data_IF_280044703361
#
_entry.id   IF_280044703361
#
_cell.length_a   1.000
_cell.length_b   1.000
_cell.length_c   1.000
_cell.angle_alpha   90.00
_cell.angle_beta   90.00
_cell.angle_gamma   90.00
#
_symmetry.space_group_name_H-M   'P 1'
#
loop_
_entity.id
_entity.type
_entity.pdbx_description
1 polymer ?
#
# COMPACT_ATOMS: atom_id res chain seq x y z
N UNK A 1 -48.76 -14.42 9.41
CA UNK A 1 -48.76 -15.39 8.81
C UNK A 1 -47.38 -16.36 8.83
N UNK A 2 -47.34 -17.64 8.13
CA UNK A 2 -45.73 -18.19 8.39
C UNK A 2 -45.08 -17.66 6.97
N UNK A 3 -43.96 -17.41 7.39
CA UNK A 3 -43.45 -17.13 5.64
C UNK A 3 -43.32 -17.99 4.32
N UNK A 4 -43.55 -17.15 3.42
CA UNK A 4 -43.31 -18.21 1.91
C UNK A 4 -42.44 -19.90 2.26
N UNK A 5 -41.45 -19.51 2.48
CA UNK A 5 -40.50 -20.81 2.90
C UNK A 5 -41.22 -21.77 3.38
N UNK A 6 -41.36 -22.05 4.48
CA UNK A 6 -42.71 -22.18 5.75
C UNK A 6 -43.70 -23.27 4.74
N UNK A 7 -44.19 -22.44 3.88
CA UNK A 7 -45.15 -22.85 2.74
C UNK A 7 -45.02 -23.99 1.97
N UNK A 8 -43.66 -23.26 1.26
CA UNK A 8 -43.51 -24.27 0.11
C UNK A 8 -42.00 -25.63 0.63
N UNK A 9 -41.40 -25.44 1.53
CA UNK A 9 -40.43 -26.31 1.89
C UNK A 9 -40.88 -27.92 2.62
N UNK A 10 -42.39 -27.89 2.59
CA UNK A 10 -42.82 -29.46 2.55
C UNK A 10 -42.61 -30.15 0.84
N UNK A 11 -42.37 -29.67 0.11
CA UNK A 11 -42.40 -29.89 -1.48
C UNK A 11 -40.93 -30.39 -1.58
N UNK A 12 -40.57 -31.32 -2.59
CA UNK A 12 -39.24 -31.33 -2.95
C UNK A 12 -38.34 -30.72 -3.93
N UNK A 13 -37.45 -30.56 -3.68
CA UNK A 13 -36.29 -28.99 -4.05
C UNK A 13 -35.85 -29.74 -5.47
N UNK A 14 -35.73 -29.27 -6.43
CA UNK A 14 -35.14 -29.45 -7.47
C UNK A 14 -33.20 -29.51 -7.24
N UNK A 15 -32.61 -28.65 -6.14
CA UNK A 15 -31.73 -28.71 -5.80
C UNK A 15 -31.00 -29.82 -5.25
N UNK A 16 -30.00 -30.41 -4.87
CA UNK A 16 -29.58 -31.28 -3.76
C UNK A 16 -28.83 -30.93 -2.55
N UNK A 17 -29.06 -29.83 -2.42
CA UNK A 17 -28.41 -28.98 -1.54
C UNK A 17 -29.43 -28.38 -0.41
N UNK A 18 -29.44 -28.47 0.94
CA UNK A 18 -30.56 -27.29 1.52
C UNK A 18 -30.71 -26.03 2.45
N UNK A 19 -28.70 -26.35 2.54
CA UNK A 19 -28.30 -24.90 3.07
C UNK A 19 -27.04 -23.92 2.03
N UNK A 20 -27.26 -23.03 2.19
CA UNK A 20 -26.59 -22.25 1.37
C UNK A 20 -25.75 -21.08 2.15
N UNK A 21 -24.90 -20.59 1.20
CA UNK A 21 -24.26 -18.94 1.90
C UNK A 21 -24.70 -18.00 0.70
N UNK A 22 -24.72 -16.83 1.28
CA UNK A 22 -25.04 -15.39 1.00
C UNK A 22 -24.79 -15.37 -0.70
N UNK A 23 -23.53 -16.01 -1.15
CA UNK A 23 -22.71 -15.30 -2.15
C UNK A 23 -23.38 -16.81 -3.33
N UNK A 24 -23.74 -17.38 -2.79
CA UNK A 24 -24.26 -18.95 -3.45
C UNK A 24 -26.16 -18.13 -3.90
N UNK A 25 -27.02 -17.98 -2.87
CA UNK A 25 -28.18 -17.74 -3.21
C UNK A 25 -28.01 -16.04 -4.41
N UNK A 26 -27.39 -14.77 -3.83
CA UNK A 26 -26.80 -14.19 -5.26
C UNK A 26 -26.60 -14.98 -6.45
N UNK A 27 -25.63 -15.58 -6.31
CA UNK A 27 -25.75 -15.98 -7.99
C UNK A 27 -26.66 -16.95 -8.60
N UNK A 28 -27.49 -17.79 -7.77
CA UNK A 28 -28.80 -18.52 -8.04
C UNK A 28 -29.74 -17.18 -8.87
N UNK A 29 -30.09 -16.28 -7.69
CA UNK A 29 -31.20 -15.48 -8.15
C UNK A 29 -30.38 -14.47 -9.16
N UNK A 30 -29.31 -14.01 -9.81
CA UNK A 30 -28.62 -13.93 -10.92
C UNK A 30 -29.14 -14.54 -12.12
N UNK A 31 -28.52 -16.27 -12.15
CA UNK A 31 -28.92 -16.70 -13.14
C UNK A 31 -30.22 -17.14 -13.69
N UNK A 32 -31.58 -17.33 -12.29
CA UNK A 32 -32.74 -17.20 -12.80
C UNK A 32 -33.35 -15.51 -13.71
N UNK A 33 -32.66 -14.75 -12.89
CA UNK A 33 -33.11 -13.35 -13.60
C UNK A 33 -32.26 -13.13 -14.86
N UNK A 34 -31.09 -13.73 -15.21
CA UNK A 34 -30.53 -13.69 -16.64
C UNK A 34 -31.04 -14.37 -17.85
N UNK A 35 -31.78 -15.58 -17.06
CA UNK A 35 -32.88 -16.26 -18.43
C UNK A 35 -33.77 -15.66 -18.64
N UNK A 36 -34.58 -15.05 -17.68
CA UNK A 36 -35.82 -14.26 -18.02
C UNK A 36 -34.89 -13.05 -19.36
N UNK A 37 -33.84 -12.19 -18.69
CA UNK A 37 -32.95 -11.34 -19.73
C UNK A 37 -32.46 -11.68 -21.21
N UNK A 38 -32.07 -13.19 -21.19
CA UNK A 38 -31.47 -13.58 -22.68
C UNK A 38 -32.02 -13.73 -23.09
N UNK A 39 -33.53 -14.29 -22.66
CA UNK A 39 -34.52 -15.26 -23.57
C UNK A 39 -36.00 -14.11 -23.82
N UNK A 40 -35.67 -12.60 -23.18
CA UNK A 40 -36.47 -11.72 -23.32
C UNK A 40 -38.18 -12.11 -22.78
N UNK A 41 -38.29 -13.12 -21.74
CA UNK A 41 -39.35 -13.25 -21.30
C UNK A 41 -40.41 -12.42 -20.39
N UNK A 42 -41.22 -12.15 -20.75
CA UNK A 42 -42.67 -11.25 -20.55
C UNK A 42 -43.09 -11.55 -19.19
N UNK A 43 -41.98 -12.20 -18.20
CA UNK A 43 -42.36 -12.96 -17.51
C UNK A 43 -43.18 -11.52 -16.04
N UNK A 44 -44.33 -12.54 -15.07
CA UNK A 44 -44.22 -12.02 -14.02
C UNK A 44 -43.36 -11.94 -12.86
N UNK A 45 -42.44 -11.26 -12.27
CA UNK A 45 -41.62 -11.29 -11.32
C UNK A 45 -42.15 -10.55 -10.05
N UNK A 46 -41.72 -11.64 -8.39
CA UNK A 46 -41.79 -11.17 -7.36
C UNK A 46 -40.79 -11.22 -6.67
N UNK A 47 -39.94 -10.22 -5.98
CA UNK A 47 -38.64 -10.02 -5.49
C UNK A 47 -38.42 -9.74 -4.61
N UNK A 48 -37.67 -10.18 -2.90
CA UNK A 48 -37.85 -10.18 -1.95
C UNK A 48 -36.43 -9.00 -1.77
N UNK A 49 -36.14 -8.09 -1.49
CA UNK A 49 -34.77 -7.19 -0.66
C UNK A 49 -34.57 -7.08 0.72
N UNK A 50 -34.11 -7.79 2.02
CA UNK A 50 -33.84 -7.77 3.01
C UNK A 50 -34.38 -6.27 3.17
N UNK A 51 -33.56 -5.46 2.85
CA UNK A 51 -33.65 -4.00 3.01
C UNK A 51 -33.61 -3.17 1.50
N UNK A 52 -33.75 -1.95 1.44
CA UNK A 52 -33.98 -1.06 0.45
C UNK A 52 -32.53 -0.93 -0.62
N UNK A 53 -31.37 -1.22 0.60
CA UNK A 53 -29.93 -0.42 0.12
C UNK A 53 -29.40 -1.69 -0.88
N UNK A 54 -29.52 -3.08 -0.54
CA UNK A 54 -29.30 -3.68 -1.52
C UNK A 54 -30.15 -3.87 -2.56
N UNK A 55 -30.65 -3.32 -3.07
CA UNK A 55 -31.53 -2.80 -4.56
C UNK A 55 -31.11 -1.69 -5.17
N UNK A 56 -30.97 -0.93 -4.48
CA UNK A 56 -30.09 0.20 -5.16
C UNK A 56 -28.70 0.27 -5.02
N UNK A 57 -27.70 -1.42 -4.74
CA UNK A 57 -26.83 -1.91 -5.60
C UNK A 57 -27.29 -2.49 -6.97
N UNK A 58 -28.48 -3.04 -7.22
CA UNK A 58 -28.57 -3.66 -8.57
C UNK A 58 -29.58 -2.71 -9.31
N UNK A 59 -29.77 -1.19 -9.37
CA UNK A 59 -30.92 -0.35 -9.40
C UNK A 59 -30.86 -0.56 -11.27
N UNK A 60 -29.40 -0.60 -12.00
CA UNK A 60 -29.71 -0.23 -13.08
C UNK A 60 -29.93 -1.96 -13.45
N UNK A 61 -29.75 -3.36 -12.62
CA UNK A 61 -30.14 -4.49 -13.78
C UNK A 61 -31.57 -4.43 -13.26
N UNK A 62 -32.52 -4.07 -12.22
CA UNK A 62 -33.85 -3.84 -12.31
C UNK A 62 -34.28 -3.14 -13.05
N UNK A 63 -33.82 -1.79 -13.72
CA UNK A 63 -34.29 -1.29 -14.70
C UNK A 63 -34.61 -2.38 -16.31
N UNK A 64 -33.02 -3.03 -16.50
CA UNK A 64 -33.65 -3.41 -17.67
C UNK A 64 -34.43 -4.36 -17.89
N UNK A 65 -35.04 -5.31 -16.57
CA UNK A 65 -35.73 -6.09 -16.18
C UNK A 65 -37.08 -5.26 -16.07
N UNK A 66 -37.14 -4.43 -15.46
CA UNK A 66 -38.16 -3.19 -16.32
C UNK A 66 -38.94 -3.05 -17.13
N UNK A 67 -37.87 -3.28 -18.19
CA UNK A 67 -37.65 -2.86 -20.10
C UNK A 67 -38.75 -4.10 -20.43
N UNK A 68 -38.42 -5.96 -19.95
CA UNK A 68 -38.71 -6.65 -20.88
C UNK A 68 -39.84 -7.13 -19.79
N UNK A 69 -39.79 -7.28 -18.78
CA UNK A 69 -40.71 -7.76 -17.86
C UNK A 69 -42.34 -7.60 -18.01
N UNK A 70 -43.33 -8.34 -17.51
CA UNK A 70 -44.79 -7.62 -17.93
C UNK A 70 -45.38 -6.85 -16.56
N UNK A 71 -44.48 -7.33 -15.55
CA UNK A 71 -44.93 -7.01 -14.04
C UNK A 71 -43.74 -7.42 -13.34
N UNK A 72 -43.29 -6.23 -12.35
CA UNK A 72 -42.23 -6.61 -11.14
C UNK A 72 -42.18 -6.33 -9.92
N UNK A 73 -42.84 -6.96 -8.97
CA UNK A 73 -42.67 -6.75 -7.82
C UNK A 73 -42.11 -6.71 -6.78
N UNK A 74 -41.41 -5.38 -6.14
CA UNK A 74 -40.20 -5.43 -5.19
C UNK A 74 -40.52 -5.06 -3.75
N UNK A 75 -40.06 -6.54 -3.08
CA UNK A 75 -40.80 -6.16 -1.35
C UNK A 75 -39.15 -5.63 -0.58
N UNK A 76 -39.45 -4.51 0.07
CA UNK A 76 -38.30 -4.07 0.74
C UNK A 76 -38.85 -3.68 2.24
N UNK A 77 -37.82 -3.21 2.89
CA UNK A 77 -37.66 -2.36 4.13
C UNK A 77 -37.60 -0.66 3.74
N UNK A 78 -37.86 0.31 4.58
CA UNK A 78 -37.56 1.28 4.43
C UNK A 78 -37.26 1.91 2.97
N UNK A 79 -38.42 1.86 2.38
CA UNK A 79 -38.12 2.07 0.75
C UNK A 79 -38.14 3.88 0.52
N UNK A 80 -37.23 4.13 -0.03
CA UNK A 80 -37.07 5.52 -0.78
C UNK A 80 -37.99 5.63 -1.91
N UNK A 81 -39.24 6.01 -1.73
CA UNK A 81 -39.59 6.15 -3.11
C UNK A 81 -39.22 7.48 -4.18
N UNK A 82 -38.64 8.30 -3.44
CA UNK A 82 -38.31 9.97 -4.38
C UNK A 82 -36.92 8.78 -5.52
N UNK A 83 -36.45 8.04 -5.14
CA UNK A 83 -35.20 6.96 -6.34
C UNK A 83 -35.66 6.51 -6.74
N UNK A 84 -36.76 5.59 -7.26
CA UNK A 84 -37.56 5.12 -7.84
C UNK A 84 -38.85 5.28 -8.53
N UNK A 85 -38.59 6.55 -8.78
CA UNK A 85 -39.58 7.04 -9.94
C UNK A 85 -39.47 6.94 -11.20
N UNK A 86 -38.86 6.17 -11.72
CA UNK A 86 -38.07 5.64 -13.01
C UNK A 86 -38.21 4.30 -13.88
N UNK A 87 -39.63 3.78 -12.70
CA UNK A 87 -39.97 2.00 -13.01
C UNK A 87 -40.99 2.73 -13.64
N UNK A 88 -41.36 1.77 -14.72
CA UNK A 88 -42.92 1.80 -15.52
C UNK A 88 -43.35 0.53 -15.06
N UNK A 89 -43.15 -0.72 -14.95
CA UNK A 89 -43.60 -2.00 -15.00
C UNK A 89 -43.03 -2.60 -13.64
N UNK A 90 -42.51 -1.90 -12.59
CA UNK A 90 -42.46 -2.14 -11.26
C UNK A 90 -42.81 -1.46 -9.99
N UNK A 91 -43.64 -2.62 -9.08
CA UNK A 91 -44.46 -2.03 -8.03
C UNK A 91 -43.75 -2.03 -7.04
N UNK A 92 -43.31 -1.29 -6.11
CA UNK A 92 -42.52 -1.13 -5.12
C UNK A 92 -43.29 -1.29 -4.03
N UNK A 93 -43.27 -2.41 -2.87
CA UNK A 93 -43.95 -3.30 -1.28
C UNK A 93 -43.04 -2.34 -0.65
N UNK A 94 -43.48 -1.85 0.53
CA UNK A 94 -42.72 -1.65 1.48
C UNK A 94 -43.36 -2.68 2.53
N UNK A 95 -42.25 -3.44 3.10
CA UNK A 95 -42.85 -4.45 4.09
C UNK A 95 -43.02 -3.83 5.46
N UNK A 96 -43.64 -4.45 6.50
CA UNK A 96 -44.22 -4.17 7.39
C UNK A 96 -43.10 -4.19 9.09
N UNK A 97 -42.65 -4.13 9.74
CA UNK A 97 -41.65 -4.53 10.45
C UNK A 97 -41.20 -5.54 11.02
N UNK A 98 -42.84 -6.04 11.76
CA UNK A 98 -43.22 -7.66 11.62
C UNK A 98 -43.53 -8.40 11.07
N UNK A 99 -43.37 -8.22 9.46
CA UNK A 99 -43.58 -9.21 8.33
C UNK A 99 -42.63 -10.53 8.63
N UNK A 100 -43.42 -11.46 8.44
CA UNK A 100 -42.21 -12.81 8.54
C UNK A 100 -41.92 -13.07 7.07
N UNK A 101 -42.04 -12.55 6.32
CA UNK A 101 -41.38 -11.95 4.77
C UNK A 101 -39.91 -11.01 4.83
N UNK A 102 -39.48 -11.06 6.22
CA UNK A 102 -38.49 -9.84 6.51
C UNK A 102 -37.41 -10.75 6.28
N UNK A 103 -37.53 -12.19 6.84
CA UNK A 103 -35.98 -13.16 6.82
C UNK A 103 -35.61 -13.59 5.89
N UNK A 104 -37.02 -13.63 4.81
CA UNK A 104 -36.58 -14.64 3.56
C UNK A 104 -36.45 -13.85 2.44
N UNK A 105 -35.56 -14.22 1.30
CA UNK A 105 -35.24 -13.84 0.32
C UNK A 105 -36.01 -15.28 -0.48
N UNK A 106 -36.22 -14.29 -1.59
CA UNK A 106 -37.33 -14.72 -2.21
C UNK A 106 -37.58 -14.18 -3.58
N UNK A 107 -37.67 -15.09 -5.02
CA UNK A 107 -37.76 -15.23 -6.23
C UNK A 107 -38.57 -16.02 -6.63
N UNK A 108 -39.77 -15.08 -7.65
CA UNK A 108 -40.71 -16.24 -7.92
C UNK A 108 -40.43 -15.42 -9.49
N UNK A 109 -40.48 -16.15 -10.03
CA UNK A 109 -40.59 -15.95 -11.97
C UNK A 109 -41.70 -16.73 -12.83
N UNK A 110 -43.33 -16.63 -13.00
CA UNK A 110 -44.55 -16.84 -13.90
C UNK A 110 -43.97 -16.09 -15.20
N UNK A 111 -43.78 -17.20 -15.92
CA UNK A 111 -43.99 -17.44 -17.45
C UNK A 111 -44.83 -18.78 -18.38
N UNK A 112 -45.97 -18.58 -18.83
CA UNK A 112 -46.19 -19.98 -19.50
C UNK A 112 -44.57 -21.27 -19.60
N UNK A 113 -44.07 -20.56 -20.72
CA UNK A 113 -42.69 -21.24 -21.05
C UNK A 113 -42.03 -22.06 -19.99
N UNK A 114 -41.93 -20.76 -18.64
CA UNK A 114 -40.55 -20.82 -17.80
C UNK A 114 -41.11 -20.32 -16.78
N UNK A 115 -41.48 -21.25 -15.66
CA UNK A 115 -42.22 -20.34 -14.39
C UNK A 115 -40.87 -21.40 -13.20
N UNK A 116 -40.41 -20.74 -12.62
CA UNK A 116 -39.13 -20.58 -11.48
C UNK A 116 -40.18 -20.08 -10.13
N UNK A 117 -39.36 -20.57 -8.80
CA UNK A 117 -39.47 -20.01 -7.70
C UNK A 117 -37.99 -20.56 -6.60
N UNK A 118 -37.59 -19.61 -5.82
CA UNK A 118 -36.58 -19.75 -5.16
C UNK A 118 -37.25 -19.11 -4.12
N UNK A 119 -37.16 -19.58 -2.88
CA UNK A 119 -37.37 -18.97 -1.49
C UNK A 119 -36.34 -19.80 -0.12
N UNK A 120 -36.10 -18.72 0.55
CA UNK A 120 -34.76 -19.30 1.63
C UNK A 120 -35.45 -18.27 2.82
N UNK A 121 -34.70 -18.86 3.77
CA UNK A 121 -34.67 -18.05 5.31
C UNK A 121 -33.37 -17.90 5.46
N UNK A 122 -33.39 -17.10 6.20
CA UNK A 122 -32.07 -17.00 7.19
C UNK A 122 -31.78 -18.04 8.41
N UNK A 123 -30.75 -18.86 8.68
CA UNK A 123 -30.07 -19.76 9.81
C UNK A 123 -29.67 -19.48 10.58
N UNK A 124 -30.03 -18.50 11.33
CA UNK A 124 -29.32 -17.51 12.66
C UNK A 124 -28.69 -18.35 13.75
N UNK A 125 -28.86 -19.07 14.23
CA UNK A 125 -28.21 -20.42 14.67
C UNK A 125 -26.98 -21.01 14.35
N UNK A 126 -26.78 -20.52 13.17
CA UNK A 126 -25.05 -20.99 12.54
C UNK A 126 -23.82 -19.61 11.88
N UNK A 127 -25.02 -18.73 12.71
CA UNK A 127 -24.11 -17.46 12.25
C UNK A 127 -23.57 -16.69 13.35
N UNK A 128 -22.44 -17.65 13.85
CA UNK A 128 -21.92 -17.19 15.14
C UNK A 128 -20.41 -16.39 15.13
N UNK A 129 -20.69 -16.25 13.59
CA UNK A 129 -19.63 -15.12 12.64
C UNK A 129 -20.24 -13.68 12.72
N UNK A 130 -19.93 -12.86 13.07
CA UNK A 130 -20.67 -11.29 12.58
C UNK A 130 -20.07 -10.86 11.45
N UNK A 131 -20.25 -11.74 10.49
CA UNK A 131 -19.50 -11.30 8.97
C UNK A 131 -20.15 -11.97 7.90
N UNK A 132 -20.48 -10.54 7.14
CA UNK A 132 -21.83 -10.74 6.30
C UNK A 132 -21.55 -12.07 4.63
N UNK A 133 -20.59 -12.26 4.64
CA UNK A 133 -19.96 -13.68 3.77
C UNK A 133 -20.00 -14.89 4.25
N UNK A 134 -20.28 -15.05 5.58
CA UNK A 134 -20.57 -16.06 6.06
C UNK A 134 -22.17 -16.72 6.69
N UNK A 135 -22.60 -16.02 6.43
CA UNK A 135 -24.57 -16.34 6.37
C UNK A 135 -25.18 -16.97 6.07
N UNK A 136 -25.60 -18.19 6.33
CA UNK A 136 -25.92 -19.18 6.04
C UNK A 136 -27.60 -19.21 6.20
N UNK A 137 -28.21 -19.58 4.77
CA UNK A 137 -29.61 -19.75 4.34
C UNK A 137 -30.09 -20.66 4.16
N UNK A 138 -31.30 -21.51 4.81
CA UNK A 138 -32.36 -22.98 4.31
C UNK A 138 -32.86 -22.17 3.11
N UNK A 139 -33.16 -23.32 2.25
CA UNK A 139 -33.34 -22.65 1.12
C UNK A 139 -33.83 -23.95 0.23
N UNK A 140 -34.89 -23.48 -0.23
CA UNK A 140 -35.78 -24.29 -1.57
C UNK A 140 -35.69 -23.71 -3.41
N UNK A 141 -35.58 -23.91 -4.10
CA UNK A 141 -35.52 -23.37 -5.41
C UNK A 141 -36.33 -24.76 -6.17
N UNK A 142 -37.16 -24.74 -6.79
CA UNK A 142 -38.37 -25.33 -7.95
C UNK A 142 -38.44 -24.84 -9.30
N UNK A 143 -38.64 -25.36 -10.60
CA UNK A 143 -39.04 -25.19 -11.29
C UNK A 143 -39.78 -25.60 -12.29
N UNK A 144 -40.93 -26.02 -10.87
CA UNK A 144 -42.18 -26.63 -11.13
C UNK A 144 -42.97 -25.80 -11.79
N UNK A 145 -44.29 -25.19 -12.42
CA UNK A 145 -45.23 -24.51 -12.48
C UNK A 145 -46.11 -24.32 -11.84
N UNK A 146 -46.38 -25.27 -11.06
CA UNK A 146 -47.13 -25.77 -9.96
C UNK A 146 -46.92 -25.10 -9.04
N UNK A 147 -45.62 -25.41 -8.28
CA UNK A 147 -44.93 -24.43 -7.59
C UNK A 147 -44.85 -23.32 -7.48
N UNK A 148 -44.54 -22.51 -8.31
CA UNK A 148 -44.36 -20.99 -8.86
C UNK A 148 -45.60 -20.11 -8.57
N UNK A 149 -46.61 -21.00 -9.35
CA UNK A 149 -47.92 -20.78 -9.27
C UNK A 149 -48.52 -20.47 -7.71
N UNK A 150 -47.99 -21.59 -6.99
CA UNK A 150 -48.50 -21.43 -5.83
C UNK A 150 -48.09 -20.28 -4.67
N UNK A 151 -46.60 -20.52 -5.33
CA UNK A 151 -45.97 -18.99 -4.25
C UNK A 151 -46.42 -17.98 -4.85
N UNK A 152 -46.91 -17.36 -6.01
CA UNK A 152 -47.59 -16.30 -7.05
C UNK A 152 -49.15 -16.02 -6.44
N UNK A 153 -49.47 -16.99 -5.99
CA UNK A 153 -51.03 -17.01 -5.31
C UNK A 153 -50.74 -16.70 -3.82
N UNK A 154 -49.73 -17.10 -3.21
CA UNK A 154 -49.17 -16.32 -1.78
C UNK A 154 -49.38 -14.92 -1.56
N UNK A 155 -48.45 -14.99 -2.09
CA UNK A 155 -47.92 -13.59 -2.90
C UNK A 155 -48.76 -12.29 -3.01
N UNK A 156 -50.09 -12.79 -4.05
CA UNK A 156 -51.10 -11.72 -4.31
C UNK A 156 -52.13 -12.06 -2.91
N UNK A 157 -52.42 -12.82 -2.40
CA UNK A 157 -52.99 -12.77 -1.37
C UNK A 157 -52.67 -12.04 -0.46
N UNK A 158 -50.98 -11.76 0.10
CA UNK A 158 -50.34 -11.07 0.79
C UNK A 158 -50.60 -9.44 0.21
N UNK A 159 -50.47 -9.33 -1.04
CA UNK A 159 -50.85 -8.00 -1.67
C UNK A 159 -52.56 -7.70 -1.48
N UNK A 160 -53.30 -8.14 -1.46
CA UNK A 160 -54.57 -8.33 -1.03
C UNK A 160 -55.16 -7.78 0.37
N UNK A 161 -54.70 -8.35 0.86
CA UNK A 161 -54.71 -8.91 2.61
C UNK A 161 -54.01 -7.60 3.31
N UNK A 162 -53.00 -7.74 3.20
CA UNK A 162 -51.78 -6.37 3.83
C UNK A 162 -52.25 -5.50 3.45
N UNK A 163 -51.73 -5.01 2.32
CA UNK A 163 -51.81 -3.50 1.07
C UNK A 163 -53.06 -3.46 0.73
N UNK A 164 -54.03 -4.22 0.72
CA UNK A 164 -55.27 -3.84 0.11
C UNK A 164 -55.16 -3.72 -1.80
N UNK A 165 -54.22 -4.07 -1.99
CA UNK A 165 -54.14 -3.95 -3.72
C UNK A 165 -54.60 -5.10 -4.51
N UNK A 166 -55.79 -5.36 -5.21
CA UNK A 166 -56.03 -6.37 -5.99
C UNK A 166 -55.33 -6.46 -7.43
N UNK A 167 -54.66 -7.37 -7.51
CA UNK A 167 -54.11 -7.57 -9.44
C UNK A 167 -54.23 -8.86 -9.95
N UNK A 168 -54.71 -9.01 -11.16
CA UNK A 168 -54.58 -9.98 -11.73
C UNK A 168 -54.11 -10.67 -12.37
N UNK A 169 -53.40 -11.77 -12.57
CA UNK A 169 -52.05 -12.09 -13.41
C UNK A 169 -52.61 -12.10 -14.50
N UNK A 170 -51.84 -11.88 -15.76
CA UNK A 170 -51.77 -11.81 -16.74
C UNK A 170 -51.30 -13.67 -17.49
N UNK A 171 -50.94 -14.04 -16.53
CA UNK A 171 -51.11 -15.62 -17.13
C UNK A 171 -52.18 -16.28 -16.08
N UNK A 172 -53.01 -16.66 -17.37
CA UNK A 172 -54.04 -17.92 -16.47
C UNK A 172 -53.26 -19.35 -16.27
N UNK A 173 -54.19 -20.31 -14.91
CA UNK A 173 -53.99 -21.47 -14.75
C UNK A 173 -53.73 -22.24 -15.47
N UNK A 174 -54.09 -22.27 -16.44
CA UNK A 174 -54.43 -23.23 -17.68
C UNK A 174 -53.17 -22.79 -18.46
N UNK A 175 -52.89 -21.85 -18.81
CA UNK A 175 -51.79 -21.43 -19.68
C UNK A 175 -50.44 -21.72 -18.92
N UNK A 176 -50.11 -21.79 -17.65
CA UNK A 176 -48.93 -21.92 -17.18
C UNK A 176 -48.50 -23.82 -16.90
N UNK A 177 -49.73 -24.24 -17.08
CA UNK A 177 -50.08 -25.76 -16.83
C UNK A 177 -49.84 -26.54 -18.11
N UNK A 178 -49.99 -25.92 -19.31
CA UNK A 178 -50.08 -26.37 -20.06
C UNK A 178 -48.61 -26.59 -20.98
N UNK A 179 -47.62 -25.90 -21.49
CA UNK A 179 -46.41 -25.37 -21.54
C UNK A 179 -45.18 -25.90 -20.46
N UNK A 180 -44.49 -26.85 -20.27
CA UNK A 180 -43.38 -27.50 -19.66
C UNK A 180 -42.07 -28.10 -20.15
N UNK A 181 -41.03 -27.05 -20.70
CA UNK A 181 -39.67 -28.46 -21.25
C UNK A 181 -39.68 -28.59 -20.18
N UNK A 182 -39.49 -30.51 -20.64
CA UNK A 182 -38.67 -30.62 -19.35
C UNK A 182 -37.42 -31.03 -19.44
N UNK A 183 -36.76 -31.09 -20.92
CA UNK A 183 -35.31 -30.89 -21.23
C UNK A 183 -34.74 -29.59 -21.07
N UNK A 184 -35.16 -28.70 -21.40
CA UNK A 184 -34.65 -27.04 -20.74
C UNK A 184 -34.58 -27.05 -18.95
N UNK A 185 -35.59 -27.78 -18.13
CA UNK A 185 -35.40 -27.65 -16.96
C UNK A 185 -34.59 -28.72 -16.70
N UNK A 186 -34.25 -29.93 -16.75
CA UNK A 186 -32.72 -30.33 -16.57
C UNK A 186 -31.33 -30.03 -16.55
N UNK A 187 -31.60 -28.84 -18.06
CA UNK A 187 -30.51 -28.48 -18.42
C UNK A 187 -30.05 -27.33 -17.17
N UNK A 188 -31.34 -25.97 -17.18
CA UNK A 188 -30.83 -25.31 -15.98
C UNK A 188 -30.86 -26.07 -14.26
N UNK A 189 -31.26 -27.07 -14.12
CA UNK A 189 -30.66 -27.27 -13.33
C UNK A 189 -29.49 -28.22 -12.97
N UNK A 190 -29.02 -28.76 -13.86
CA UNK A 190 -27.54 -29.02 -14.21
C UNK A 190 -26.81 -28.07 -14.15
N UNK A 191 -26.84 -26.82 -14.61
CA UNK A 191 -26.27 -25.98 -14.51
C UNK A 191 -26.33 -24.21 -13.56
N UNK A 192 -27.40 -24.76 -12.64
CA UNK A 192 -27.06 -23.89 -11.35
C UNK A 192 -26.56 -24.85 -10.67
N UNK A 193 -27.28 -26.10 -10.31
CA UNK A 193 -26.02 -26.97 -9.54
C UNK A 193 -24.52 -26.98 -9.94
N UNK A 194 -23.92 -26.67 -10.86
CA UNK A 194 -22.96 -26.41 -11.19
C UNK A 194 -22.14 -25.33 -10.64
N UNK A 195 -22.37 -24.19 -11.42
CA UNK A 195 -22.38 -22.44 -10.88
C UNK A 195 -22.00 -22.61 -9.55
N UNK A 196 -23.17 -23.34 -8.13
CA UNK A 196 -23.33 -23.13 -7.16
C UNK A 196 -22.02 -24.57 -6.76
N UNK A 197 -21.77 -25.43 -7.04
CA UNK A 197 -20.58 -26.18 -6.88
C UNK A 197 -18.88 -25.31 -6.97
N UNK A 198 -18.72 -24.49 -8.42
CA UNK A 198 -17.90 -23.70 -7.92
C UNK A 198 -17.62 -22.77 -7.19
N UNK A 199 -18.91 -21.69 -6.96
CA UNK A 199 -18.83 -20.77 -6.24
C UNK A 199 -18.61 -21.59 -4.52
N UNK A 200 -19.16 -22.32 -4.07
CA UNK A 200 -18.83 -22.93 -2.75
C UNK A 200 -16.88 -23.44 -2.59
N UNK A 201 -16.81 -24.14 -3.91
CA UNK A 201 -15.53 -24.19 -3.91
C UNK A 201 -14.50 -22.53 -3.72
N UNK A 202 -15.12 -21.70 -4.48
CA UNK A 202 -14.08 -20.67 -4.39
C UNK A 202 -14.14 -19.99 -2.81
N UNK A 203 -15.48 -19.90 -2.59
CA UNK A 203 -15.99 -19.26 -1.28
C UNK A 203 -14.40 -20.25 -0.15
N UNK A 204 -14.62 -21.54 -0.19
CA UNK A 204 -13.55 -22.64 0.63
C UNK A 204 -12.40 -21.75 0.67
N UNK A 205 -11.75 -21.49 -0.51
CA UNK A 205 -10.44 -20.65 -0.84
C UNK A 205 -10.11 -19.47 -0.36
N UNK A 206 -11.55 -18.83 -0.28
CA UNK A 206 -11.28 -17.25 0.26
C UNK A 206 -11.42 -16.92 1.77
N UNK A 207 -11.94 -18.50 2.26
CA UNK A 207 -11.47 -18.52 3.95
C UNK A 207 -10.58 -18.58 4.23
N UNK A 208 -10.14 -19.65 3.43
CA UNK A 208 -8.53 -20.57 3.89
C UNK A 208 -7.70 -19.19 3.32
N UNK A 209 -7.58 -18.70 2.62
CA UNK A 209 -6.67 -17.29 2.19
C UNK A 209 -6.73 -15.89 3.46
N UNK A 210 -8.24 -15.81 3.81
CA UNK A 210 -8.11 -14.81 5.08
C UNK A 210 -7.79 -15.24 5.86
N UNK A 211 -7.59 -16.67 6.54
CA UNK A 211 -6.78 -17.03 7.53
C UNK A 211 -5.45 -16.85 7.64
N UNK A 212 -4.82 -17.31 6.24
CA UNK A 212 -3.45 -17.25 5.69
C UNK A 212 -3.00 -15.56 6.15
N UNK A 213 -4.01 -14.71 5.38
CA UNK A 213 -3.66 -13.31 5.48
C UNK A 213 -4.03 -12.83 7.20
N UNK A 214 -4.32 -13.14 7.89
CA UNK A 214 -4.79 -12.98 8.97
C UNK A 214 -3.29 -13.56 10.04
N UNK A 215 -2.73 -14.64 9.78
CA UNK A 215 -1.54 -15.13 10.35
C UNK A 215 -0.35 -14.53 9.98
N UNK A 216 -0.12 -14.47 8.46
CA UNK A 216 1.15 -13.31 8.13
C UNK A 216 0.78 -11.38 8.71
N UNK A 217 -0.33 -11.08 8.50
CA UNK A 217 -0.47 -10.03 9.35
C UNK A 217 0.21 -10.31 10.56
N UNK A 218 -0.25 -11.56 11.61
CA UNK A 218 0.30 -11.22 13.06
C UNK A 218 1.65 -11.21 13.13
N UNK A 219 2.34 -12.42 12.21
CA UNK A 219 3.78 -11.85 12.05
C UNK A 219 4.56 -10.90 11.56
N UNK A 220 3.54 -10.52 11.14
CA UNK A 220 4.53 -8.94 10.52
C UNK A 220 4.51 -8.11 11.78
N UNK A 221 3.32 -7.77 12.49
CA UNK A 221 3.40 -6.93 13.27
C UNK A 221 4.08 -7.39 14.31
N UNK A 222 4.75 -8.54 14.73
CA UNK A 222 5.69 -8.98 16.16
C UNK A 222 6.63 -8.53 15.37
N UNK A 223 6.83 -8.97 13.62
CA UNK A 223 8.58 -8.53 13.12
C UNK A 223 8.71 -7.13 13.54
N UNK A 224 7.75 -6.39 13.47
CA UNK A 224 7.74 -4.84 13.04
C UNK A 224 8.27 -4.37 14.70
N UNK A 225 7.26 -4.84 15.66
CA UNK A 225 7.64 -4.38 17.26
C UNK A 225 9.12 -4.70 18.10
N UNK A 226 9.67 -5.91 17.20
CA UNK A 226 10.84 -6.12 17.52
C UNK A 226 11.95 -5.50 16.85
N UNK A 227 11.71 -5.02 15.33
CA UNK A 227 12.52 -4.15 14.74
C UNK A 227 12.56 -2.36 15.58
N UNK A 228 11.45 -2.11 16.08
CA UNK A 228 11.16 -1.29 16.81
C UNK A 228 11.92 -1.12 18.03
N UNK A 229 11.63 -2.12 18.89
CA UNK A 229 12.54 -2.22 20.08
C UNK A 229 13.85 -2.42 20.09
N UNK A 230 14.34 -2.88 19.02
CA UNK A 230 16.09 -3.39 18.77
C UNK A 230 16.35 -1.58 18.06
N UNK A 231 15.69 -0.85 17.57
CA UNK A 231 16.11 0.41 17.20
C UNK A 231 15.92 1.76 18.26
N UNK A 232 15.42 1.43 19.41
CA UNK A 232 14.93 2.37 20.11
C UNK A 232 16.12 2.15 21.14
N UNK A 233 16.26 0.49 21.30
CA UNK A 233 17.35 0.11 22.33
C UNK A 233 18.75 0.18 21.65
N UNK A 234 19.52 0.62 20.20
CA UNK A 234 20.72 1.03 19.47
C UNK A 234 20.63 2.43 19.50
N UNK A 235 19.25 3.13 19.31
CA UNK A 235 19.38 4.83 19.58
C UNK A 235 19.70 4.75 21.11
N UNK A 236 19.26 4.74 22.26
CA UNK A 236 19.36 4.68 23.41
C UNK A 236 21.12 4.43 24.11
N UNK A 237 21.25 3.13 23.14
CA UNK A 237 23.10 2.76 23.47
C UNK A 237 24.17 3.62 23.29
N UNK A 238 24.02 3.80 21.42
CA UNK A 238 24.52 5.57 21.08
C UNK A 238 24.54 6.60 22.20
N UNK A 239 23.77 7.39 22.35
CA UNK A 239 23.46 8.21 23.14
C UNK A 239 23.53 8.10 24.30
N UNK A 240 23.63 6.90 25.51
CA UNK A 240 24.40 7.18 26.37
C UNK A 240 26.12 6.59 26.45
N UNK A 241 26.42 5.81 25.79
CA UNK A 241 28.22 5.61 25.47
C UNK A 241 28.46 7.28 24.90
N UNK A 242 28.03 7.90 24.08
CA UNK A 242 28.28 9.14 23.83
C UNK A 242 28.65 9.88 25.00
N UNK A 243 28.05 9.81 25.83
CA UNK A 243 28.67 11.12 27.61
C UNK A 243 29.36 9.87 28.42
N UNK A 244 29.27 8.87 28.14
CA UNK A 244 30.24 7.95 29.02
C UNK A 244 31.64 8.18 28.24
N UNK A 245 31.59 8.14 27.47
CA UNK A 245 32.91 8.72 26.47
C UNK A 245 33.82 9.80 26.55
N UNK A 246 33.00 10.49 26.41
CA UNK A 246 33.18 12.72 26.12
C UNK A 246 33.56 13.01 27.56
N UNK A 247 33.02 12.18 28.59
CA UNK A 247 34.10 12.79 29.80
C UNK A 247 35.03 12.53 30.27
N UNK A 248 35.53 11.15 30.31
CA UNK A 248 37.15 10.45 30.38
C UNK A 248 38.08 11.73 29.65
N UNK A 249 37.30 11.21 27.89
CA UNK A 249 38.29 11.98 26.95
C UNK A 249 38.25 13.68 27.33
N UNK A 250 37.34 14.23 27.51
CA UNK A 250 37.44 15.80 27.64
C UNK A 250 38.49 15.95 29.19
N UNK A 251 38.27 15.09 30.14
CA UNK A 251 39.21 15.15 31.07
C UNK A 251 40.90 14.82 31.01
N UNK A 252 40.81 14.42 30.01
CA UNK A 252 42.44 13.74 29.33
C UNK A 252 42.57 15.12 29.01
N UNK A 253 42.21 15.80 27.90
CA UNK A 253 42.22 17.22 26.91
C UNK A 253 42.47 18.25 28.54
N UNK A 254 41.58 18.53 29.33
CA UNK A 254 42.20 19.37 29.95
C UNK A 254 43.60 19.30 30.63
N UNK A 255 43.76 18.05 31.20
CA UNK A 255 44.92 17.55 31.77
C UNK A 255 46.25 17.63 30.83
N UNK A 256 46.26 17.01 29.69
CA UNK A 256 46.77 17.60 28.16
C UNK A 256 47.13 19.30 28.13
N UNK A 257 46.77 20.23 28.20
CA UNK A 257 46.76 21.71 28.27
C UNK A 257 47.06 21.98 29.30
N UNK A 258 46.49 21.64 30.67
CA UNK A 258 47.20 22.05 31.98
C UNK A 258 48.84 21.21 31.53
N UNK A 259 49.20 20.71 31.51
CA UNK A 259 50.62 20.17 31.61
C UNK A 259 51.58 21.05 30.35
N UNK A 260 51.07 21.10 29.11
CA UNK A 260 51.47 22.16 28.41
C UNK A 260 51.92 24.04 28.61
N UNK A 261 50.93 24.09 29.86
CA UNK A 261 51.19 24.90 30.51
C UNK A 261 52.65 24.99 31.95
N UNK A 262 53.01 24.09 31.51
CA UNK A 262 53.84 23.95 32.71
C UNK A 262 55.16 23.31 32.24
N UNK A 263 56.63 23.75 33.05
CA UNK A 263 57.43 23.69 32.37
C UNK A 263 58.09 22.00 31.94
N UNK A 264 58.28 21.53 30.95
CA UNK A 264 58.32 20.77 30.00
C UNK A 264 59.68 20.53 30.00
N UNK A 265 60.14 19.42 29.88
CA UNK A 265 61.68 19.03 28.91
C UNK A 265 60.96 18.69 27.51
N UNK A 266 62.08 18.98 26.41
CA UNK A 266 61.48 18.79 25.03
C UNK A 266 61.38 17.60 24.28
N UNK A 267 61.83 16.30 25.24
CA UNK A 267 60.91 15.03 24.96
C UNK A 267 59.38 15.15 25.52
N UNK A 268 59.25 15.72 27.06
CA UNK A 268 57.82 15.59 27.80
C UNK A 268 57.26 16.28 26.65
N UNK A 269 57.39 17.47 25.84
CA UNK A 269 56.56 18.30 25.03
C UNK A 269 56.24 17.61 24.11
N UNK A 270 57.28 17.15 23.49
CA UNK A 270 56.96 16.13 22.43
C UNK A 270 55.72 14.85 22.47
N UNK A 271 55.88 14.47 24.25
CA UNK A 271 54.83 13.49 24.07
C UNK A 271 53.30 13.95 24.34
N UNK A 272 53.48 15.53 24.84
CA UNK A 272 52.25 15.66 25.39
C UNK A 272 51.51 16.69 24.26
N UNK A 273 52.56 16.58 23.26
CA UNK A 273 51.95 17.31 22.17
C UNK A 273 51.21 15.87 20.87
N UNK A 274 51.28 14.81 21.37
CA UNK A 274 51.54 13.95 20.18
C UNK A 274 49.72 13.12 21.13
N UNK A 275 50.03 13.18 23.02
CA UNK A 275 49.16 13.10 23.80
C UNK A 275 47.48 14.08 23.56
N UNK A 276 47.65 15.00 23.51
CA UNK A 276 46.38 16.23 23.00
C UNK A 276 46.20 16.10 21.55
N UNK A 277 46.71 16.09 20.41
CA UNK A 277 46.67 15.51 19.13
C UNK A 277 45.56 14.35 19.31
N UNK A 278 46.20 13.48 19.76
CA UNK A 278 45.13 11.76 19.86
C UNK A 278 44.02 12.10 20.37
N UNK A 279 44.14 13.01 21.67
CA UNK A 279 42.63 13.00 22.57
C UNK A 279 41.73 13.61 21.57
N UNK A 280 42.13 14.64 20.86
CA UNK A 280 41.49 15.54 19.87
C UNK A 280 40.89 14.37 18.64
N UNK A 281 41.54 14.07 18.02
CA UNK A 281 41.26 13.25 17.35
C UNK A 281 40.34 12.09 17.58
N UNK A 282 40.35 11.62 18.59
CA UNK A 282 39.42 10.69 18.91
C UNK A 282 37.96 11.10 19.67
N UNK A 283 38.30 12.60 20.21
CA UNK A 283 37.05 13.46 20.31
C UNK A 283 35.90 13.62 18.99
N UNK A 284 36.85 13.74 18.08
CA UNK A 284 36.40 14.17 16.75
C UNK A 284 35.62 12.89 16.09
N UNK A 285 35.76 11.57 16.28
CA UNK A 285 35.90 10.70 15.56
C UNK A 285 34.18 9.72 16.17
N UNK A 286 34.61 9.84 17.39
CA UNK A 286 33.24 9.65 18.68
C UNK A 286 31.86 10.38 17.87
N UNK A 287 32.54 12.30 17.99
CA UNK A 287 31.21 13.04 17.34
C UNK A 287 30.99 12.82 16.16
N UNK A 288 31.63 12.36 15.14
CA UNK A 288 31.46 11.78 13.76
C UNK A 288 30.55 10.69 13.75
N UNK A 289 30.75 9.62 14.92
CA UNK A 289 30.09 8.64 14.47
C UNK A 289 28.50 8.40 15.02
N UNK A 290 28.39 9.63 15.86
CA UNK A 290 27.23 10.41 16.23
C UNK A 290 26.34 11.55 15.79
N UNK A 291 27.09 12.12 15.01
CA UNK A 291 26.56 12.77 14.27
C UNK A 291 26.08 12.16 12.85
N UNK A 292 26.66 10.91 12.53
CA UNK A 292 26.09 9.56 11.88
C UNK A 292 25.15 9.18 12.07
N UNK A 293 25.18 8.87 13.48
CA UNK A 293 23.80 7.85 14.16
C UNK A 293 22.48 9.00 13.94
N UNK A 294 22.49 10.19 14.54
CA UNK A 294 21.71 11.54 14.30
C UNK A 294 21.04 11.59 12.87
N UNK A 295 21.94 11.33 12.08
CA UNK A 295 21.38 11.35 10.35
C UNK A 295 20.39 10.94 9.90
N UNK A 296 21.12 8.79 10.17
CA UNK A 296 20.13 7.89 9.71
C UNK A 296 19.07 7.75 10.05
N UNK A 297 19.12 8.25 11.86
CA UNK A 297 17.56 8.09 12.59
C UNK A 297 16.70 9.76 11.70
N UNK A 298 17.07 10.29 11.39
CA UNK A 298 15.80 11.51 10.96
C UNK A 298 15.78 12.83 11.62
N UNK A 299 16.78 12.77 12.97
CA UNK A 299 16.47 13.43 14.29
C UNK A 299 17.33 14.88 14.33
N UNK A 300 17.71 15.47 12.53
CA UNK A 300 18.29 16.34 12.26
C UNK A 300 17.81 17.36 12.01
N UNK A 301 18.04 18.72 13.08
CA UNK A 301 17.10 19.82 12.68
C UNK A 301 18.06 21.00 11.66
N UNK A 302 17.51 20.97 10.56
CA UNK A 302 18.20 22.08 9.49
C UNK A 302 18.37 23.21 9.58
N UNK A 303 19.21 24.09 10.06
CA UNK A 303 19.38 25.93 10.50
C UNK A 303 19.49 26.07 9.21
N UNK A 304 18.95 26.34 8.26
CA UNK A 304 19.13 27.15 7.10
C UNK A 304 19.44 28.59 7.15
N UNK A 305 20.76 29.42 6.65
CA UNK A 305 21.31 30.33 7.00
C UNK A 305 21.56 31.47 5.39
N UNK A 306 21.53 32.77 5.57
CA UNK A 306 22.23 33.01 4.08
C UNK A 306 23.98 33.08 4.18
N UNK A 307 24.35 32.11 3.46
CA UNK A 307 26.00 32.01 3.74
C UNK A 307 26.23 33.11 2.49
N UNK A 308 27.32 33.93 2.34
CA UNK A 308 28.18 34.85 1.68
C UNK A 308 29.53 33.54 1.48
N UNK A 309 29.54 33.21 -0.32
CA UNK A 309 30.05 32.16 0.00
C UNK A 309 31.79 32.56 -0.36
N UNK A 310 31.92 34.21 -0.59
CA UNK A 310 33.26 34.28 -0.55
C UNK A 310 33.87 34.42 0.52
N UNK A 311 33.32 35.04 1.61
CA UNK A 311 33.72 35.42 3.05
C UNK A 311 33.79 33.68 3.59
N UNK A 312 32.69 32.84 3.48
CA UNK A 312 32.73 31.59 3.99
C UNK A 312 34.04 30.31 3.75
N UNK A 313 34.14 30.54 1.82
CA UNK A 313 35.08 29.90 1.72
C UNK A 313 36.76 30.44 1.93
N UNK A 314 36.52 31.94 1.75
CA UNK A 314 37.69 32.13 2.61
C UNK A 314 38.18 32.14 3.80
N UNK A 315 37.45 32.13 5.31
CA UNK A 315 37.74 31.63 6.38
C UNK A 315 37.41 29.87 6.35
N UNK A 316 37.66 29.21 5.15
CA UNK A 316 37.77 27.43 5.28
C UNK A 316 39.24 27.79 4.90
N UNK A 317 39.73 28.63 3.72
CA UNK A 317 41.04 28.33 3.21
C UNK A 317 42.10 28.89 4.06
N UNK A 318 41.66 29.81 5.27
CA UNK A 318 42.72 30.53 5.88
C UNK A 318 42.61 29.19 7.12
N UNK A 319 41.76 28.18 7.44
CA UNK A 319 41.70 27.28 8.05
C UNK A 319 42.77 26.21 7.85
N UNK A 320 43.04 26.00 6.84
CA UNK A 320 43.76 25.07 6.08
C UNK A 320 44.95 25.26 5.36
N UNK A 321 45.24 26.55 5.44
CA UNK A 321 46.73 27.13 4.87
C UNK A 321 47.97 26.93 5.54
N UNK A 322 47.54 26.36 7.01
CA UNK A 322 48.96 26.00 7.99
C UNK A 322 49.31 24.83 7.12
N UNK A 323 48.71 23.74 7.54
CA UNK A 323 48.45 22.57 6.56
C UNK A 323 49.23 22.41 5.70
N UNK A 324 49.01 23.25 4.89
CA UNK A 324 49.05 22.67 3.20
C UNK A 324 50.53 23.95 3.17
N UNK A 325 51.10 24.55 3.76
CA UNK A 325 52.47 24.84 3.65
C UNK A 325 53.30 24.00 4.45
N UNK A 326 52.68 23.54 5.25
CA UNK A 326 53.72 22.41 5.97
C UNK A 326 54.15 20.93 4.92
N UNK A 327 53.00 20.76 4.41
CA UNK A 327 53.31 19.82 3.32
C UNK A 327 53.84 19.62 2.12
N UNK A 328 54.14 21.18 1.90
CA UNK A 328 54.50 22.17 0.82
C UNK A 328 53.53 22.42 -0.25
N UNK A 329 52.15 22.04 -0.16
CA UNK A 329 51.41 22.50 -1.35
C UNK A 329 50.43 23.64 -1.17
N UNK A 330 50.64 24.01 -2.22
CA UNK A 330 49.86 25.45 -3.07
C UNK A 330 48.51 25.44 -2.89
N UNK A 331 47.98 26.47 -2.03
CA UNK A 331 46.03 26.45 -1.48
C UNK A 331 45.46 27.40 -2.50
N UNK A 332 45.12 27.83 -3.62
CA UNK A 332 44.47 28.60 -4.60
C UNK A 332 43.32 28.76 -4.09
N UNK A 333 42.45 30.07 -4.06
CA UNK A 333 41.09 29.60 -4.28
C UNK A 333 40.65 30.61 -5.16
N UNK A 334 39.84 29.80 -6.37
CA UNK A 334 39.16 31.15 -7.53
C UNK A 334 37.63 30.51 -7.18
N UNK A 335 37.11 31.35 -7.21
CA UNK A 335 35.67 31.91 -7.78
C UNK A 335 35.26 32.65 -9.16
N UNK A 336 33.94 31.98 -9.26
CA UNK A 336 33.85 32.24 -10.76
C UNK A 336 33.14 33.44 -10.53
N UNK A 337 32.92 34.44 -11.99
CA UNK A 337 32.24 35.62 -12.18
C UNK A 337 30.87 35.27 -11.94
N UNK A 338 30.28 33.82 -12.08
CA UNK A 338 28.94 33.99 -12.42
C UNK A 338 28.15 33.25 -11.15
N UNK A 339 29.49 33.06 -9.76
CA UNK A 339 28.66 32.66 -8.60
C UNK A 339 27.54 33.17 -7.97
N UNK A 340 26.47 33.11 -7.45
CA UNK A 340 25.70 33.58 -6.61
C UNK A 340 26.08 33.94 -5.67
N UNK A 341 26.38 35.17 -4.88
CA UNK A 341 27.69 34.96 -4.15
C UNK A 341 26.87 35.10 -2.50
N UNK A 342 25.48 34.34 -2.32
CA UNK A 342 24.85 34.02 -1.27
C UNK A 342 23.89 33.06 -1.63
N UNK A 343 24.41 31.98 -0.42
CA UNK A 343 23.63 30.36 -0.68
C UNK A 343 22.89 30.31 0.86
N UNK A 344 21.65 29.88 0.81
CA UNK A 344 20.86 29.38 1.81
C UNK A 344 20.97 28.24 2.10
N UNK A 345 21.55 27.84 3.20
CA UNK A 345 22.07 26.84 3.40
C UNK A 345 21.90 26.51 5.16
N UNK A 346 22.49 25.19 5.62
CA UNK A 346 23.38 25.07 6.80
C UNK A 346 24.73 25.42 7.26
N UNK A 347 25.16 26.30 7.51
CA UNK A 347 26.72 27.42 7.07
C UNK A 347 27.52 25.66 8.22
N UNK A 348 27.27 25.58 9.26
CA UNK A 348 28.10 24.89 10.15
C UNK A 348 28.40 23.11 9.14
N UNK A 349 27.25 22.50 8.60
CA UNK A 349 27.36 21.05 8.25
C UNK A 349 28.52 21.56 6.45
N UNK A 350 27.89 22.77 5.28
CA UNK A 350 28.13 22.87 5.11
C UNK A 350 29.70 22.99 5.17
N UNK A 351 30.44 24.14 5.79
CA UNK A 351 31.95 24.06 6.43
C UNK A 351 32.54 22.55 6.63
N UNK A 352 31.43 21.70 7.42
CA UNK A 352 32.01 20.30 7.59
C UNK A 352 32.70 19.71 6.62
N UNK A 353 31.49 19.44 5.78
CA UNK A 353 31.67 18.98 4.17
C UNK A 353 32.92 19.52 3.59
N UNK A 354 33.20 20.80 3.71
CA UNK A 354 34.28 21.24 2.70
C UNK A 354 35.64 21.08 3.42
N UNK A 355 35.48 21.09 4.69
CA UNK A 355 37.01 20.69 5.99
C UNK A 355 37.23 19.36 5.46
N UNK A 356 36.38 18.37 5.71
CA UNK A 356 36.89 16.86 5.84
C UNK A 356 37.27 16.17 3.97
N UNK A 357 36.78 17.32 3.40
CA UNK A 357 37.24 17.18 1.78
C UNK A 357 37.91 17.56 1.34
N UNK A 358 38.50 18.67 1.84
CA UNK A 358 39.88 19.51 1.74
C UNK A 358 40.92 18.88 2.49
N UNK A 359 40.68 18.48 3.55
CA UNK A 359 41.64 18.29 4.20
C UNK A 359 42.04 16.59 3.65
N UNK A 360 41.31 15.50 3.72
CA UNK A 360 41.46 14.92 2.51
C UNK A 360 42.18 14.98 0.92
N UNK A 361 41.87 16.00 0.46
CA UNK A 361 42.94 16.41 -0.47
C UNK A 361 43.92 16.64 -0.18
N UNK A 362 44.18 17.46 0.46
CA UNK A 362 45.54 17.97 1.37
C UNK A 362 46.44 16.70 1.62
N UNK A 363 45.71 15.55 2.32
CA UNK A 363 46.59 14.66 2.85
C UNK A 363 46.97 13.61 1.48
N UNK A 364 45.92 13.21 0.80
CA UNK A 364 46.38 12.48 -0.18
C UNK A 364 47.10 13.55 -1.63
N UNK A 365 47.09 14.39 -1.77
CA UNK A 365 48.50 15.63 -2.76
C UNK A 365 49.62 15.17 -2.46
N UNK A 366 50.52 14.15 -3.17
CA UNK A 366 51.87 14.44 -3.10
C UNK A 366 52.87 15.95 -3.15
N UNK A 367 52.02 16.60 -4.58
CA UNK A 367 53.20 17.31 -5.57
C UNK A 367 51.78 18.36 -6.37
N UNK A 368 51.94 19.77 -5.84
CA UNK A 368 51.32 20.46 -6.13
C UNK A 368 50.05 21.51 -5.73
N UNK A 369 49.13 21.63 -6.45
CA UNK A 369 47.97 22.62 -5.49
C UNK A 369 46.57 22.19 -5.55
N UNK A 370 45.81 22.64 -4.17
CA UNK A 370 44.65 22.16 -3.55
C UNK A 370 43.45 22.90 -3.80
N UNK A 371 42.58 22.69 -4.36
CA UNK A 371 41.57 23.68 -4.08
C UNK A 371 40.92 24.62 -5.40
N UNK A 372 39.65 24.40 -6.04
CA UNK A 372 39.30 25.35 -6.96
C UNK A 372 37.39 25.27 -6.79
N UNK A 373 36.95 26.40 -6.39
CA UNK A 373 35.47 26.20 -6.38
C UNK A 373 34.48 26.67 -7.69
N UNK A 374 34.18 25.79 -8.15
CA UNK A 374 33.51 26.36 -9.25
C UNK A 374 31.88 25.98 -8.80
N UNK A 375 31.14 27.20 -9.24
CA UNK A 375 29.46 27.54 -9.29
C UNK A 375 29.19 27.28 -10.20
N UNK A 376 28.24 26.39 -10.78
CA UNK A 376 27.44 26.18 -11.48
C UNK A 376 25.71 27.25 -11.50
N UNK A 377 25.64 27.88 -12.62
CA UNK A 377 24.84 28.75 -12.86
C UNK A 377 23.46 27.70 -12.11
N UNK A 378 22.50 27.72 -11.92
CA UNK A 378 21.08 27.17 -11.10
C UNK A 378 20.34 26.65 -12.37
N UNK A 379 20.49 25.26 -12.73
CA UNK A 379 20.06 24.52 -13.52
C UNK A 379 18.18 24.41 -13.25
N UNK A 380 17.88 25.11 -14.27
CA UNK A 380 16.23 25.17 -14.86
C UNK A 380 15.55 24.16 -14.35
N UNK A 381 15.94 23.30 -12.98
CA UNK A 381 14.94 22.29 -12.24
C UNK A 381 13.76 23.02 -11.48
N UNK A 382 12.51 22.56 -11.16
CA UNK A 382 11.65 23.28 -11.03
C UNK A 382 12.08 23.49 -9.39
N UNK A 383 13.04 23.67 -8.91
CA UNK A 383 13.24 23.69 -7.49
C UNK A 383 14.46 25.38 -7.42
N UNK A 384 14.77 25.35 -7.90
CA UNK A 384 15.53 26.84 -7.99
C UNK A 384 16.87 26.91 -6.80
N UNK A 385 17.41 25.79 -6.83
CA UNK A 385 18.37 25.54 -6.13
C UNK A 385 19.83 25.65 -6.59
N UNK A 386 20.46 26.96 -6.77
CA UNK A 386 22.51 26.70 -6.44
C UNK A 386 23.00 25.66 -6.45
N UNK A 387 23.83 25.39 -7.14
CA UNK A 387 24.69 24.09 -7.10
C UNK A 387 25.97 24.28 -6.74
N UNK A 388 26.85 23.90 -5.62
CA UNK A 388 28.20 24.24 -5.47
C UNK A 388 28.60 23.16 -5.77
N UNK A 389 29.79 23.28 -6.97
CA UNK A 389 30.69 22.09 -7.10
C UNK A 389 31.99 22.85 -6.65
N UNK A 390 32.45 21.18 -6.03
CA UNK A 390 33.81 21.63 -5.12
C UNK A 390 34.67 20.69 -6.10
N UNK A 391 35.85 21.08 -6.30
CA UNK A 391 37.21 20.77 -7.39
C UNK A 391 38.32 20.48 -6.54
N UNK A 392 38.71 19.54 -6.18
CA UNK A 392 40.29 19.35 -5.59
C UNK A 392 41.15 18.89 -6.94
N UNK A 393 41.79 19.45 -7.67
CA UNK A 393 43.10 18.78 -8.40
C UNK A 393 44.20 18.72 -7.93
N UNK A 394 45.28 17.56 -8.45
CA UNK A 394 45.72 17.49 -9.88
C UNK A 394 46.35 15.66 -9.61
N UNK A 395 46.03 15.55 -8.57
CA UNK A 395 46.58 13.72 -8.21
C UNK A 395 45.66 13.02 -7.44
N UNK A 396 44.00 13.05 -7.78
CA UNK A 396 43.90 11.73 -7.03
C UNK A 396 44.54 10.43 -8.04
N UNK A 397 45.21 9.80 -7.44
CA UNK A 397 45.29 8.42 -8.00
C UNK A 397 44.05 7.96 -7.54
N UNK A 398 43.15 7.45 -8.05
CA UNK A 398 41.51 6.49 -8.12
C UNK A 398 42.52 5.60 -7.11
N UNK A 399 41.86 5.76 -5.72
CA UNK A 399 41.85 3.96 -5.22
C UNK A 399 41.39 3.30 -5.82
N UNK A 400 41.77 2.03 -6.43
CA UNK A 400 41.39 0.66 -7.29
C UNK A 400 40.14 0.29 -7.00
N UNK A 401 39.35 0.91 -6.10
CA UNK A 401 37.80 0.81 -6.12
C UNK A 401 36.59 1.69 -5.55
N UNK A 402 35.35 1.15 -6.65
CA UNK A 402 34.07 2.09 -6.48
C UNK A 402 33.46 2.14 -5.05
N UNK A 403 34.26 1.88 -4.24
CA UNK A 403 33.07 2.17 -2.46
C UNK A 403 33.59 3.39 -2.42
N UNK A 404 34.09 4.54 -2.73
CA UNK A 404 33.96 6.01 -1.87
C UNK A 404 32.33 6.32 -1.98
N UNK A 405 31.44 5.87 -2.52
CA UNK A 405 30.30 6.55 -2.66
C UNK A 405 29.11 5.64 -2.00
N UNK A 406 29.27 4.36 -1.49
CA UNK A 406 28.35 3.54 -0.87
C UNK A 406 28.93 3.62 1.08
N UNK A 407 27.27 4.23 1.73
CA UNK A 407 27.27 4.54 2.76
C UNK A 407 27.13 2.92 3.56
N UNK A 408 27.18 1.74 2.54
CA UNK A 408 26.94 0.02 3.03
C UNK A 408 27.84 -0.52 3.08
N UNK A 409 28.91 -0.47 4.12
CA UNK A 409 29.64 -1.11 4.85
C UNK A 409 29.03 -1.70 5.91
N UNK A 410 27.69 -2.29 5.90
CA UNK A 410 27.50 -3.69 6.61
C UNK A 410 28.44 -5.05 6.73
N UNK A 411 28.95 -4.89 8.15
CA UNK A 411 29.80 -6.39 8.58
C UNK A 411 28.95 -7.48 8.21
N UNK A 412 29.24 -7.79 7.34
CA UNK A 412 28.48 -9.79 7.06
C UNK A 412 28.86 -10.04 5.64
N UNK A 413 29.50 -10.03 4.86
CA UNK A 413 29.86 -11.41 3.25
C UNK A 413 31.02 -10.87 3.05
N UNK A 414 32.27 -11.27 3.77
CA UNK A 414 33.04 -12.33 2.93
C UNK A 414 33.33 -13.23 2.51
N UNK A 415 32.25 -14.24 1.45
CA UNK A 415 32.75 -15.32 0.59
C UNK A 415 33.38 -15.41 -0.63
N UNK A 416 34.49 -15.70 -0.72
CA UNK A 416 35.43 -15.64 -2.24
C UNK A 416 34.77 -16.35 -3.00
N UNK A 417 34.54 -16.01 -4.28
CA UNK A 417 34.26 -16.74 -4.57
C UNK A 417 35.21 -16.73 -6.46
N UNK A 418 36.35 -17.33 -5.89
CA UNK A 418 36.68 -17.48 -7.47
C UNK A 418 35.84 -17.48 -8.90
N UNK A 419 35.84 -16.89 -9.96
CA UNK A 419 35.17 -17.07 -11.08
C UNK A 419 35.55 -15.89 -12.31
N UNK A 420 36.30 -15.72 -12.82
CA UNK A 420 36.74 -14.75 -13.97
C UNK A 420 38.02 -14.58 -14.79
N UNK A 421 38.36 -15.83 -15.33
CA UNK A 421 39.26 -16.07 -16.27
C UNK A 421 38.43 -15.80 -17.78
N UNK A 422 40.00 -14.58 -18.69
CA UNK A 422 39.11 -14.68 -20.06
C UNK A 422 38.35 -13.89 -20.21
N UNK A 423 38.01 -12.73 -21.09
CA UNK A 423 39.23 -12.77 -21.98
C UNK A 423 39.62 -11.25 -22.34
N UNK A 424 40.95 -11.18 -22.86
CA UNK A 424 41.77 -10.35 -23.82
C UNK A 424 41.30 -10.17 -25.41
N UNK A 425 40.69 -9.30 -26.21
CA UNK A 425 41.52 -8.88 -26.94
C UNK A 425 41.01 -7.45 -28.10
N UNK A 426 42.11 -6.47 -27.78
CA UNK A 426 42.35 -5.39 -28.45
C UNK A 426 40.91 -4.63 -29.66
N UNK A 427 40.91 -3.51 -28.91
CA UNK A 427 41.09 -2.97 -30.27
C UNK A 427 41.62 -0.99 -30.11
N UNK A 428 42.91 -0.53 -31.08
CA UNK A 428 42.67 0.67 -30.59
C UNK A 428 42.28 1.80 -31.30
N UNK A 429 42.70 3.04 -30.87
CA UNK A 429 42.40 4.41 -31.18
C UNK A 429 40.92 5.14 -31.40
N UNK A 430 40.65 6.27 -30.94
CA UNK A 430 39.78 7.46 -31.00
C UNK A 430 40.13 8.20 -29.85
N UNK A 431 40.63 9.61 -30.40
CA UNK A 431 40.25 10.94 -29.73
C UNK A 431 39.76 11.07 -29.60
N UNK A 432 38.71 11.54 -28.08
CA UNK A 432 37.47 12.79 -28.35
C UNK A 432 37.26 13.00 -26.91
N UNK A 433 37.62 14.14 -26.23
CA UNK A 433 37.49 14.88 -25.42
C UNK A 433 35.65 14.67 -24.53
N UNK A 434 36.03 14.03 -23.80
CA UNK A 434 34.81 13.53 -23.22
C UNK A 434 34.60 13.79 -21.35
N UNK A 435 34.26 14.88 -21.16
CA UNK A 435 34.21 15.01 -19.50
C UNK A 435 33.36 13.73 -18.42
N UNK A 436 34.13 13.72 -17.30
CA UNK A 436 34.38 12.57 -16.87
C UNK A 436 32.94 12.25 -15.85
N UNK A 437 32.85 11.02 -15.57
CA UNK A 437 31.54 10.23 -15.97
C UNK A 437 30.52 10.54 -14.10
N UNK A 438 30.87 11.45 -13.86
CA UNK A 438 30.42 12.13 -12.08
C UNK A 438 28.57 12.76 -11.91
N UNK A 439 28.28 12.50 -13.48
CA UNK A 439 27.14 13.23 -13.47
C UNK A 439 25.88 12.40 -13.16
N UNK A 440 26.04 11.40 -13.28
CA UNK A 440 24.52 10.27 -12.96
C UNK A 440 23.94 9.44 -11.32
N UNK A 441 24.27 10.29 -10.37
CA UNK A 441 23.61 10.13 -9.14
C UNK A 441 23.00 11.37 -8.74
N UNK A 442 22.38 11.71 -9.60
CA UNK A 442 21.11 12.24 -9.11
C UNK A 442 19.84 12.18 -9.90
N UNK A 443 18.46 10.79 -9.34
CA UNK A 443 17.42 10.81 -10.54
C UNK A 443 16.36 10.68 -9.05
#
# INVERSE_FOLDING_TARGET
>A
MSGLYLNLSKNKSDLDKKSYCKSSLLGISYALEDIVIQFELKAEMYVFFQEFRFFLHEIERYKQLDQICAKIFIFAQNIDFSVVTDFQNTVFIELEPNSPLRDEWNVIIIHPDQSMVISTTEEYDHNHFCEDMLRQFQGFLSLSPQLALQAARFMMNVLLKEYGKNYDSIYDENSILQSYDTDLCEKIKFFINRAMEQIEKKNEIIIQKKELIASIHRDLEKAQEETQVASIAKKQFLSNMSHELRTPMNSIVALTESLMDSSLTEEQKEYTELLQRSSNSLLTLIQDVLDYSKLVTGNVLHNYTEVYLEDFLSQIVQCLFPKAVEKGIRLDLSLDIDAHPVLVTDKVRLRKIILILAENAIKFTSDGYVVSVKTAPPCLSKWGCCMLILFFDRYLVDPPTKEVADPILEGSKYRRSEAFQKDTSDNETGSNHSLSPFLRCCK
#
